data_IF_804457680014
#
_entry.id   IF_804457680014
#
_cell.length_a   1.000
_cell.length_b   1.000
_cell.length_c   1.000
_cell.angle_alpha   90.00
_cell.angle_beta   90.00
_cell.angle_gamma   90.00
#
_symmetry.space_group_name_H-M   'P 1'
#
loop_
_entity.id
_entity.type
_entity.pdbx_description
1 polymer ?
#
# COMPACT_ATOMS: atom_id res chain seq x y z
N UNK A 1 -8.91 16.50 -9.66
CA UNK A 1 -9.33 15.17 -8.55
C UNK A 1 -9.84 14.03 -9.51
N UNK A 2 -10.73 14.06 -10.20
CA UNK A 2 -11.15 13.45 -10.68
C UNK A 2 -10.27 12.69 -12.09
N UNK A 3 -9.86 13.49 -12.86
CA UNK A 3 -8.67 13.64 -14.02
C UNK A 3 -7.19 13.20 -13.45
N UNK A 4 -7.09 13.44 -11.83
CA UNK A 4 -6.02 12.45 -11.19
C UNK A 4 -5.82 10.92 -11.38
N UNK A 5 -7.26 10.75 -10.66
CA UNK A 5 -7.30 9.42 -10.00
C UNK A 5 -8.12 8.64 -11.43
N UNK A 6 -8.65 9.04 -12.48
CA UNK A 6 -8.71 8.26 -14.08
C UNK A 6 -7.00 7.90 -14.32
N UNK A 7 -6.12 9.23 -14.47
CA UNK A 7 -4.94 8.72 -14.83
C UNK A 7 -3.98 7.30 -14.12
N UNK A 8 -4.10 7.65 -12.55
CA UNK A 8 -4.15 6.20 -12.14
C UNK A 8 -4.54 5.16 -12.43
N UNK A 9 -5.56 5.20 -12.09
CA UNK A 9 -6.51 3.92 -12.74
C UNK A 9 -5.52 3.39 -14.29
N UNK A 10 -5.76 4.51 -14.86
CA UNK A 10 -5.19 3.55 -16.63
C UNK A 10 -3.83 3.54 -16.19
N UNK A 11 -2.66 4.17 -14.81
CA UNK A 11 -1.39 3.97 -14.79
C UNK A 11 -1.18 2.34 -14.43
N UNK A 12 -2.23 2.30 -13.50
CA UNK A 12 -2.37 0.64 -12.89
C UNK A 12 -3.06 -0.17 -13.61
N UNK A 13 -3.66 0.13 -14.47
CA UNK A 13 -4.29 -0.75 -15.69
C UNK A 13 -3.47 -1.36 -16.74
N UNK A 14 -2.10 -0.06 -17.36
CA UNK A 14 -1.14 -0.84 -17.86
C UNK A 14 -0.03 -1.43 -17.49
N UNK A 15 -0.05 -1.01 -15.80
CA UNK A 15 0.87 -2.37 -15.21
C UNK A 15 0.98 -3.48 -14.95
N UNK A 16 -0.94 -3.55 -14.27
CA UNK A 16 -1.28 -4.69 -14.06
C UNK A 16 -2.61 -5.98 -14.51
N UNK A 17 -3.07 -5.22 -15.60
CA UNK A 17 -3.95 -5.61 -16.56
C UNK A 17 -5.48 -5.26 -16.06
N UNK A 18 -6.56 -5.21 -16.29
CA UNK A 18 -7.54 -5.21 -16.17
C UNK A 18 -8.23 -5.62 -14.47
N UNK A 19 -8.64 -4.48 -13.75
CA UNK A 19 -9.16 -5.47 -12.32
C UNK A 19 -10.58 -6.25 -12.55
N UNK A 20 -10.53 -7.34 -11.56
CA UNK A 20 -11.65 -8.39 -11.82
C UNK A 20 -12.40 -7.93 -10.67
N UNK A 21 -12.41 -7.21 -9.58
CA UNK A 21 -13.33 -6.99 -9.26
C UNK A 21 -13.00 -5.24 -8.13
N UNK A 22 -13.70 -4.73 -7.56
CA UNK A 22 -13.64 -3.42 -6.72
C UNK A 22 -14.20 -3.27 -5.78
N UNK A 23 -13.33 -2.83 -4.48
CA UNK A 23 -14.84 -2.22 -3.69
C UNK A 23 -14.71 -0.51 -3.01
N UNK A 24 -15.11 0.41 -2.97
CA UNK A 24 -15.58 1.15 -2.18
C UNK A 24 -15.83 1.71 -0.78
N UNK A 25 -14.96 2.24 0.30
CA UNK A 25 -15.45 2.73 1.27
C UNK A 25 -15.00 4.14 1.20
N UNK A 26 -16.22 5.23 2.08
CA UNK A 26 -16.30 6.40 2.31
C UNK A 26 -15.98 6.34 4.08
N UNK A 27 -15.33 7.12 4.33
CA UNK A 27 -14.88 7.49 5.88
C UNK A 27 -15.63 8.65 5.86
N UNK A 28 -15.96 9.20 7.28
CA UNK A 28 -16.82 10.28 7.60
C UNK A 28 -15.43 11.27 7.46
N UNK A 29 -15.83 12.41 7.16
CA UNK A 29 -15.23 13.80 6.61
C UNK A 29 -14.14 13.04 5.53
N UNK A 30 -13.56 12.05 4.45
CA UNK A 30 -13.16 11.77 3.87
C UNK A 30 -13.62 11.59 3.00
N UNK A 31 -12.64 12.09 1.43
CA UNK A 31 -13.51 11.51 0.07
C UNK A 31 -13.73 9.91 -0.13
N UNK A 32 -13.80 9.27 -1.09
CA UNK A 32 -14.30 8.27 -1.66
C UNK A 32 -13.09 7.22 -1.65
N UNK A 33 -12.64 6.08 -1.24
CA UNK A 33 -11.64 5.11 -1.63
C UNK A 33 -12.22 3.93 -2.20
N UNK A 34 -11.58 3.36 -3.34
CA UNK A 34 -11.23 2.58 -4.00
C UNK A 34 -10.48 1.85 -3.87
N UNK A 35 -10.38 0.21 -4.10
CA UNK A 35 -9.53 -1.17 -4.08
C UNK A 35 -10.02 -2.12 -5.23
N UNK A 36 -8.70 -1.55 -6.24
CA UNK A 36 -9.01 -2.91 -7.23
C UNK A 36 -8.21 -3.64 -6.76
N UNK A 37 -9.20 -5.14 -7.23
CA UNK A 37 -8.42 -6.40 -7.35
C UNK A 37 -7.89 -6.88 -8.77
N UNK A 38 -6.38 -7.27 -8.82
CA UNK A 38 -6.09 -7.62 -10.27
C UNK A 38 -5.34 -8.96 -10.05
N UNK A 39 -5.86 -9.96 -10.76
CA UNK A 39 -5.63 -11.28 -10.43
C UNK A 39 -4.18 -11.13 -11.81
N UNK A 40 -2.89 -11.75 -11.65
CA UNK A 40 -2.26 -12.20 -12.10
C UNK A 40 -2.32 -13.50 -13.57
N UNK A 41 -3.19 -13.47 -14.39
CA UNK A 41 -3.95 -14.42 -15.29
C UNK A 41 -3.38 -15.20 -16.17
N UNK A 42 -2.30 -13.86 -16.61
CA UNK A 42 -1.34 -14.06 -17.98
C UNK A 42 0.07 -14.38 -17.73
N UNK A 43 0.87 -14.43 -16.21
CA UNK A 43 1.83 -14.45 -16.20
C UNK A 43 2.07 -15.96 -15.18
N UNK A 44 1.49 -16.21 -15.13
CA UNK A 44 1.16 -17.81 -14.01
C UNK A 44 2.11 -17.49 -12.62
N UNK A 45 1.81 -16.44 -12.62
CA UNK A 45 3.00 -16.26 -11.01
C UNK A 45 2.31 -16.72 -9.97
N UNK A 46 0.63 -16.72 -9.76
CA UNK A 46 -0.03 -17.42 -8.98
C UNK A 46 -0.09 -15.87 -8.02
N UNK A 47 -0.19 -14.48 -8.33
CA UNK A 47 -0.22 -13.71 -7.57
C UNK A 47 -1.58 -12.80 -7.65
N UNK A 48 -2.52 -11.99 -6.54
CA UNK A 48 -3.55 -11.26 -6.68
C UNK A 48 -2.81 -10.00 -6.22
N UNK A 49 -2.84 -8.88 -6.83
CA UNK A 49 -2.75 -7.97 -6.21
C UNK A 49 -4.00 -6.56 -6.26
N UNK A 50 -4.16 -6.18 -4.86
CA UNK A 50 -5.05 -5.13 -4.01
C UNK A 50 -3.98 -3.53 -4.27
N UNK A 51 -4.98 -2.76 -5.13
CA UNK A 51 -3.83 -1.43 -5.30
C UNK A 51 -5.10 -0.39 -5.02
N UNK A 52 -4.66 0.81 -4.29
CA UNK A 52 -6.12 1.80 -3.72
C UNK A 52 -6.09 2.44 -4.64
N UNK A 53 -7.38 3.30 -5.14
CA UNK A 53 -7.49 4.41 -5.74
C UNK A 53 -8.58 5.51 -5.12
N UNK A 54 -7.71 6.74 -4.90
CA UNK A 54 -8.06 7.82 -3.99
C UNK A 54 -7.26 8.30 -3.08
N UNK A 55 -6.21 7.77 -2.95
CA UNK A 55 -5.27 8.48 -1.74
C UNK A 55 -4.38 9.86 -2.64
N UNK A 56 -4.12 9.53 -3.62
CA UNK A 56 -3.48 10.51 -4.70
C UNK A 56 -4.46 11.74 -4.96
N UNK A 57 -5.88 11.67 -4.68
CA UNK A 57 -6.81 12.29 -4.85
C UNK A 57 -6.58 13.87 -4.32
N UNK A 58 -5.72 14.03 -2.85
CA UNK A 58 -5.31 14.63 -2.23
C UNK A 58 -4.20 14.92 -1.91
N UNK A 59 -3.19 15.97 -1.72
CA UNK A 59 -1.90 15.78 -1.34
C UNK A 59 -1.68 15.73 0.11
N UNK A 60 -0.82 14.74 0.50
CA UNK A 60 -0.44 14.44 1.92
C UNK A 60 0.19 15.91 2.18
N UNK A 61 -0.13 16.12 3.31
CA UNK A 61 -0.02 17.23 4.09
C UNK A 61 1.72 16.72 5.22
N UNK A 62 2.43 18.11 4.82
CA UNK A 62 3.57 17.93 5.87
C UNK A 62 2.69 18.57 7.08
N UNK A 63 3.16 17.64 8.09
CA UNK A 63 2.36 17.80 10.00
C UNK A 63 3.14 19.07 10.29
N UNK A 64 4.08 19.55 9.89
CA UNK A 64 4.99 20.93 10.10
C UNK A 64 4.58 22.14 9.48
N UNK A 65 3.86 21.87 8.58
CA UNK A 65 3.03 23.35 7.73
C UNK A 65 2.85 24.10 8.02
N UNK A 66 2.80 24.95 8.29
CA UNK A 66 1.22 26.02 8.77
C UNK A 66 0.26 25.96 8.47
N UNK A 67 0.24 26.03 7.01
CA UNK A 67 -1.14 25.50 6.04
C UNK A 67 -1.12 24.34 4.83
N UNK A 68 -1.89 23.56 4.79
CA UNK A 68 -1.94 22.84 3.75
C UNK A 68 -1.92 23.31 2.56
N UNK A 69 -0.79 23.17 2.03
CA UNK A 69 -1.26 23.67 0.20
C UNK A 69 -2.38 22.81 -0.58
N UNK A 70 -3.20 22.48 -1.53
CA UNK A 70 -4.01 21.33 -1.74
C UNK A 70 -3.81 21.34 -2.91
N UNK A 71 -2.13 21.86 -3.57
CA UNK A 71 -1.70 21.34 -4.77
C UNK A 71 -0.55 20.54 -4.27
N UNK A 72 0.00 21.29 -3.48
CA UNK A 72 1.76 20.51 -3.44
C UNK A 72 1.55 19.31 -1.96
N UNK A 73 2.55 18.55 -2.32
CA UNK A 73 2.74 17.72 -1.34
C UNK A 73 2.97 16.10 -2.03
N UNK A 74 3.51 15.30 -1.19
CA UNK A 74 3.48 14.14 -2.12
C UNK A 74 1.80 13.64 -2.01
N UNK A 75 2.34 12.16 -3.28
CA UNK A 75 1.05 11.67 -3.86
C UNK A 75 1.31 10.13 -3.44
N UNK A 76 0.68 9.61 -3.34
CA UNK A 76 0.65 8.06 -3.92
C UNK A 76 -0.71 7.08 -3.75
N UNK A 77 -0.76 6.18 -4.34
CA UNK A 77 -1.54 5.01 -3.83
C UNK A 77 -0.37 3.61 -3.85
N UNK A 78 -1.16 3.09 -2.84
CA UNK A 78 -0.96 1.60 -1.99
C UNK A 78 -0.85 0.42 -2.87
N UNK A 79 0.19 -0.38 -3.15
CA UNK A 79 -0.02 -2.01 -3.41
C UNK A 79 0.21 -3.02 -3.11
N UNK A 80 -0.35 -3.73 -2.58
CA UNK A 80 -0.16 -5.67 -1.82
C UNK A 80 -0.31 -6.46 -2.48
N UNK A 81 0.78 -7.12 -2.76
CA UNK A 81 0.73 -8.29 -3.62
C UNK A 81 0.38 -9.92 -2.43
N UNK A 82 0.10 -10.21 -2.83
CA UNK A 82 -0.16 -11.46 -2.39
C UNK A 82 -0.34 -13.02 -3.09
N UNK A 83 0.59 -14.17 -2.60
CA UNK A 83 -0.05 -15.09 -3.41
C UNK A 83 -1.68 -15.97 -3.22
N UNK A 84 -2.17 -16.12 -4.55
CA UNK A 84 -3.90 -16.61 -4.74
C UNK A 84 -3.59 -17.77 -3.98
N UNK A 85 -4.86 -18.54 -3.67
CA UNK A 85 -5.26 -19.56 -3.31
C UNK A 85 -4.64 -20.35 -1.98
N UNK A 86 -4.07 -19.50 -1.21
CA UNK A 86 -3.70 -19.83 0.06
C UNK A 86 -4.23 -19.59 1.48
N UNK A 87 -4.89 -18.50 1.06
CA UNK A 87 -5.81 -18.08 1.97
C UNK A 87 -6.64 -17.00 1.38
N UNK A 88 -7.49 -16.15 2.35
CA UNK A 88 -8.98 -15.66 1.89
C UNK A 88 -8.50 -14.40 1.98
N UNK A 89 -7.86 -13.54 1.15
CA UNK A 89 -7.26 -12.75 1.79
C UNK A 89 -8.22 -11.28 0.54
N UNK A 90 -9.29 -11.52 -0.26
CA UNK A 90 -9.75 -10.70 -0.71
C UNK A 90 -10.96 -9.71 0.59
N UNK A 91 -10.74 -9.90 1.71
CA UNK A 91 -11.18 -9.16 3.11
C UNK A 91 -10.00 -7.93 3.05
N UNK A 92 -9.41 -8.23 2.58
CA UNK A 92 -8.17 -6.83 2.70
C UNK A 92 -8.28 -5.65 2.33
N UNK A 93 -9.68 -5.57 1.46
CA UNK A 93 -10.29 -4.98 0.29
C UNK A 93 -10.35 -3.38 1.34
N UNK A 94 -11.15 -3.42 2.74
CA UNK A 94 -11.07 -2.63 3.71
C UNK A 94 -9.94 -2.32 4.36
N UNK A 95 -9.58 -3.31 4.66
CA UNK A 95 -8.03 -2.96 5.70
C UNK A 95 -7.20 -1.62 4.60
N UNK A 96 -6.90 -2.36 3.49
CA UNK A 96 -6.42 -1.30 2.14
C UNK A 96 -7.01 0.25 2.11
N UNK A 97 -8.44 0.32 2.11
CA UNK A 97 -9.15 1.30 2.11
C UNK A 97 -8.88 2.38 3.20
N UNK A 98 -8.87 1.73 5.03
CA UNK A 98 -8.27 2.15 5.97
C UNK A 98 -7.09 3.03 6.01
N UNK A 99 -5.75 1.94 5.42
CA UNK A 99 -4.51 2.68 4.97
C UNK A 99 -4.23 3.55 4.09
N UNK A 100 -5.28 3.77 3.09
CA UNK A 100 -5.77 4.84 2.14
C UNK A 100 -5.78 6.12 2.52
N UNK A 101 -6.85 5.86 3.45
CA UNK A 101 -7.33 7.16 4.30
C UNK A 101 -6.27 7.58 5.21
N UNK A 102 -5.30 6.83 5.57
CA UNK A 102 -4.35 7.54 6.92
C UNK A 102 -3.83 8.84 6.34
N UNK A 103 -3.60 9.57 5.65
CA UNK A 103 -3.12 10.77 5.57
C UNK A 103 -3.71 11.51 5.85
N UNK A 104 -5.38 11.23 5.03
CA UNK A 104 -6.26 12.23 5.77
C UNK A 104 -6.63 12.06 6.68
N UNK A 105 -6.84 10.96 7.89
CA UNK A 105 -7.39 11.25 8.92
C UNK A 105 -6.23 11.06 10.36
N UNK A 106 -5.15 10.83 9.79
CA UNK A 106 -4.00 10.92 10.81
C UNK A 106 -3.00 12.12 11.15
N UNK A 107 -2.85 12.63 9.47
CA UNK A 107 -2.32 13.80 9.15
C UNK A 107 -0.90 13.37 8.98
N UNK A 108 -0.74 12.11 8.10
CA UNK A 108 0.66 11.20 8.21
C UNK A 108 1.11 10.99 6.93
N UNK A 109 2.11 11.78 6.57
CA UNK A 109 3.21 11.12 5.32
C UNK A 109 3.57 9.93 4.95
N UNK A 110 2.88 9.12 4.18
CA UNK A 110 3.38 7.97 3.77
C UNK A 110 4.77 8.02 2.62
N UNK A 111 5.68 7.19 3.57
CA UNK A 111 7.09 7.55 2.74
C UNK A 111 7.38 5.60 3.13
N UNK A 112 8.60 5.72 1.84
CA UNK A 112 9.00 4.32 2.29
C UNK A 112 10.21 3.89 3.44
N UNK A 113 9.96 2.61 3.88
CA UNK A 113 10.40 2.75 5.42
C UNK A 113 9.31 2.83 7.05
N UNK A 114 8.09 3.64 6.20
CA UNK A 114 7.39 4.22 6.96
C UNK A 114 6.51 2.62 7.67
N UNK A 115 5.66 2.04 8.52
CA UNK A 115 5.01 1.66 9.41
C UNK A 115 3.69 2.05 9.63
N UNK A 116 2.35 1.26 8.60
CA UNK A 116 0.81 1.66 8.63
C UNK A 116 0.33 0.33 9.94
N UNK A 117 -0.25 0.18 10.55
CA UNK A 117 -0.79 -0.40 11.29
C UNK A 117 -2.32 -0.34 11.91
N UNK A 118 -2.90 -1.72 11.97
CA UNK A 118 -4.28 -1.46 11.86
C UNK A 118 -4.81 -1.90 13.59
N UNK A 119 -3.62 -2.19 13.96
CA UNK A 119 -3.61 -3.19 15.19
C UNK A 119 -4.77 -4.29 15.29
N UNK A 120 -5.20 -4.85 14.25
CA UNK A 120 -6.02 -5.63 13.51
C UNK A 120 -5.69 -6.33 12.72
N UNK A 121 -5.39 -7.79 12.73
CA UNK A 121 -5.25 -8.71 11.12
C UNK A 121 -5.88 -7.74 9.89
N UNK A 122 -4.72 -7.76 8.97
CA UNK A 122 -5.21 -7.51 7.15
C UNK A 122 -6.21 -7.92 7.09
N UNK A 123 -6.16 -9.40 6.96
CA UNK A 123 -7.59 -10.40 6.56
C UNK A 123 -7.69 -11.39 7.82
N UNK A 124 -9.17 -11.86 8.26
CA UNK A 124 -8.83 -12.59 9.09
C UNK A 124 -7.91 -14.26 9.22
N UNK A 125 -7.29 -14.44 9.92
CA UNK A 125 -6.54 -15.01 10.39
C UNK A 125 -4.99 -14.76 9.36
N UNK A 126 -4.86 -13.41 8.95
CA UNK A 126 -3.49 -13.16 8.99
C UNK A 126 -2.79 -13.19 9.91
N UNK A 127 -1.26 -13.61 9.99
CA UNK A 127 -0.57 -13.47 11.21
C UNK A 127 0.03 -11.62 10.70
N UNK A 128 -0.29 -11.20 10.27
CA UNK A 128 0.22 -9.46 9.90
C UNK A 128 -1.29 -8.22 10.11
N UNK A 129 -0.44 -7.33 10.90
CA UNK A 129 -1.46 -6.79 11.51
C UNK A 129 -0.86 -5.17 11.09
N UNK A 130 0.01 -5.09 10.39
CA UNK A 130 0.78 -4.05 9.87
C UNK A 130 1.74 -4.05 8.67
N UNK A 131 1.80 -3.03 7.95
CA UNK A 131 3.03 -3.44 6.80
C UNK A 131 3.81 -2.43 6.78
N UNK A 132 4.86 -2.59 6.28
CA UNK A 132 6.16 -2.08 5.77
C UNK A 132 5.79 -1.28 4.49
N UNK A 133 5.91 -0.02 4.06
CA UNK A 133 6.16 1.06 2.80
C UNK A 133 7.22 0.24 2.47
N UNK A 134 7.65 0.06 1.26
CA UNK A 134 8.47 -0.25 0.48
C UNK A 134 8.40 0.83 -0.63
N UNK A 135 9.91 0.69 -1.24
CA UNK A 135 10.15 1.97 -2.57
C UNK A 135 9.31 2.02 -3.86
N UNK A 136 8.66 3.01 -4.43
CA UNK A 136 7.68 2.63 -5.37
C UNK A 136 8.92 2.35 -6.76
N UNK A 137 7.85 2.67 -8.00
CA UNK A 137 8.40 2.61 -8.93
C UNK A 137 9.24 1.39 -9.56
N UNK A 138 8.95 0.75 -8.81
CA UNK A 138 9.40 -1.33 -9.22
C UNK A 138 8.09 -1.78 -10.16
N UNK A 139 7.20 -1.79 -9.35
CA UNK A 139 5.85 -2.85 -10.05
C UNK A 139 4.87 -2.04 -10.89
N UNK A 140 4.99 -0.68 -10.19
CA UNK A 140 3.78 0.26 -11.31
C UNK A 140 5.06 1.50 -11.34
N UNK A 141 5.29 1.57 -12.27
CA UNK A 141 6.11 3.15 -12.43
C UNK A 141 5.37 4.35 -12.37
N UNK A 142 6.02 5.20 -11.26
CA UNK A 142 5.46 6.53 -10.95
C UNK A 142 4.61 7.36 -12.28
N UNK A 143 3.43 7.64 -11.65
CA UNK A 143 2.72 8.73 -12.88
C UNK A 143 3.37 9.88 -12.36
N UNK A 144 4.46 10.63 -13.26
CA UNK A 144 4.59 11.97 -13.13
C UNK A 144 3.34 13.05 -13.99
N UNK A 145 3.20 13.87 -12.82
CA UNK A 145 2.06 14.98 -13.74
C UNK A 145 2.54 16.24 -13.59
N UNK A 146 1.88 17.22 -14.18
CA UNK A 146 1.83 18.51 -14.65
C UNK A 146 2.93 19.42 -13.29
N UNK A 147 3.37 20.35 -13.11
CA UNK A 147 3.76 21.67 -11.97
C UNK A 147 2.71 22.33 -12.08
N UNK A 148 2.03 22.57 -10.57
CA UNK A 148 2.63 22.04 -9.28
C UNK A 148 2.40 20.78 -8.36
N UNK A 149 2.02 19.79 -9.36
CA UNK A 149 1.64 18.38 -8.72
C UNK A 149 2.91 18.16 -8.79
N UNK A 150 2.95 17.16 -7.62
CA UNK A 150 4.57 15.94 -7.17
C UNK A 150 3.37 14.76 -8.00
N UNK A 151 4.53 14.34 -8.60
CA UNK A 151 4.09 12.71 -8.83
C UNK A 151 3.48 12.09 -8.63
N UNK A 152 2.52 10.89 -8.54
CA UNK A 152 1.91 9.46 -7.96
C UNK A 152 2.62 8.56 -7.84
N UNK A 153 3.31 8.32 -6.97
CA UNK A 153 4.14 7.13 -5.92
C UNK A 153 3.43 5.86 -6.31
N UNK A 154 3.71 4.71 -6.73
CA UNK A 154 2.63 3.63 -6.32
C UNK A 154 3.28 2.57 -5.33
N UNK A 155 3.00 2.97 -3.96
CA UNK A 155 3.91 2.57 -3.01
C UNK A 155 3.45 1.09 -2.68
N UNK A 156 4.56 0.04 -2.54
CA UNK A 156 4.41 -1.26 -2.26
C UNK A 156 4.30 -1.65 -0.09
N UNK A 157 3.13 -2.96 -0.37
CA UNK A 157 2.69 -2.75 0.81
C UNK A 157 3.99 -3.93 1.30
N UNK A 158 4.54 -4.13 2.17
CA UNK A 158 5.21 -5.50 3.06
C UNK A 158 4.46 -6.01 4.23
N UNK A 159 3.33 -6.81 4.24
CA UNK A 159 3.31 -7.44 5.61
C UNK A 159 3.99 -7.84 6.69
N UNK A 160 4.32 -7.47 7.81
CA UNK A 160 4.34 -7.63 8.97
C UNK A 160 4.04 -8.31 9.96
N UNK A 161 4.60 -9.32 10.34
CA UNK A 161 3.80 -10.11 11.69
C UNK A 161 4.37 -9.11 12.77
N UNK A 162 3.54 -9.05 13.87
CA UNK A 162 4.24 -8.45 15.20
C UNK A 162 5.74 -7.98 15.35
N UNK A 163 6.75 -9.36 15.69
CA UNK A 163 7.59 -9.73 16.14
C UNK A 163 8.41 -8.68 15.17
N UNK A 164 8.31 -8.53 13.92
CA UNK A 164 8.71 -7.94 12.79
C UNK A 164 8.76 -6.44 12.55
N UNK A 165 7.82 -5.99 12.96
CA UNK A 165 7.38 -4.74 13.57
C UNK A 165 7.84 -4.12 14.95
N UNK A 166 7.88 -4.76 15.50
CA UNK A 166 8.73 -4.90 17.01
C UNK A 166 10.05 -4.43 16.36
N UNK A 167 10.74 -5.34 15.86
CA UNK A 167 12.32 -5.40 15.31
C UNK A 167 12.57 -4.27 14.95
N UNK A 168 11.77 -3.57 13.76
CA UNK A 168 11.50 -2.61 12.96
C UNK A 168 11.99 -1.53 13.71
N UNK A 169 10.63 -1.53 14.58
CA UNK A 169 10.77 0.28 15.54
C UNK A 169 12.19 0.29 16.43
N UNK A 170 12.98 -1.24 16.72
CA UNK A 170 14.49 -1.14 17.49
C UNK A 170 15.85 -0.94 16.27
N UNK A 171 15.64 -1.51 15.13
CA UNK A 171 16.70 -2.04 14.35
C UNK A 171 16.51 -0.78 12.88
N UNK A 172 15.04 -0.26 12.77
CA UNK A 172 15.07 0.39 11.59
C UNK A 172 14.53 -0.72 10.22
N UNK A 173 13.93 0.02 9.41
CA UNK A 173 13.39 -0.76 8.01
C UNK A 173 14.49 -1.22 7.15
N UNK A 174 15.45 -0.60 6.96
CA UNK A 174 16.54 -0.88 6.10
C UNK A 174 16.97 -2.50 6.42
N UNK A 175 17.35 -2.73 8.09
CA UNK A 175 17.88 -4.14 8.33
C UNK A 175 16.87 -5.26 8.49
N UNK A 176 15.68 -4.84 9.16
CA UNK A 176 14.63 -6.07 8.29
C UNK A 176 14.56 -6.31 7.12
N UNK A 177 14.79 -5.35 6.03
CA UNK A 177 14.26 -5.96 4.43
C UNK A 177 15.72 -6.44 4.20
N UNK A 178 16.71 -6.35 4.38
CA UNK A 178 18.02 -7.25 4.29
C UNK A 178 18.13 -8.51 5.13
N UNK A 179 17.24 -8.45 6.22
CA UNK A 179 16.93 -9.82 7.14
C UNK A 179 15.72 -10.65 5.93
N UNK A 180 14.82 -9.95 5.45
CA UNK A 180 14.03 -10.57 4.34
C UNK A 180 14.71 -11.18 3.33
N UNK A 181 15.81 -10.36 2.47
CA UNK A 181 16.56 -10.73 1.53
C UNK A 181 17.33 -11.66 1.69
N UNK A 182 18.28 -11.80 2.97
CA UNK A 182 18.79 -12.50 3.02
C UNK A 182 18.29 -14.12 3.70
N UNK A 183 17.07 -13.84 4.20
CA UNK A 183 16.54 -15.38 4.45
C UNK A 183 15.40 -15.46 3.01
N UNK A 184 15.56 -14.87 1.90
CA UNK A 184 14.93 -15.13 0.80
C UNK A 184 13.15 -15.15 1.42
N UNK A 185 12.86 -14.84 2.54
CA UNK A 185 11.11 -14.62 2.85
C UNK A 185 10.76 -14.23 2.05
N UNK A 186 9.73 -14.78 1.56
CA UNK A 186 8.75 -15.04 0.72
C UNK A 186 7.42 -14.00 1.17
N UNK A 187 7.59 -12.22 0.94
CA UNK A 187 6.79 -11.66 1.82
C UNK A 187 5.40 -11.59 0.89
N UNK A 188 4.59 -12.11 0.06
CA UNK A 188 3.73 -12.34 -0.67
C UNK A 188 3.08 -13.83 -0.10
N UNK A 189 3.81 -14.64 0.85
CA UNK A 189 3.39 -15.66 0.78
C UNK A 189 2.22 -15.29 2.31
N UNK A 190 1.28 -15.37 1.96
CA UNK A 190 -0.46 -14.72 3.34
C UNK A 190 -0.18 -16.21 4.25
N UNK A 191 0.43 -16.77 4.41
CA UNK A 191 0.65 -17.77 5.46
C UNK A 191 2.37 -17.55 6.42
N UNK A 192 2.89 -17.35 5.58
CA UNK A 192 4.21 -16.94 6.15
C UNK A 192 4.69 -16.59 7.52
N UNK A 193 5.11 -17.47 8.60
CA UNK A 193 5.61 -16.86 9.77
C UNK A 193 6.68 -15.78 9.46
N UNK A 194 6.51 -15.27 10.76
CA UNK A 194 7.92 -14.06 11.00
C UNK A 194 9.58 -14.65 10.34
N UNK A 195 10.16 -13.87 9.84
CA UNK A 195 11.58 -14.06 9.71
C UNK A 195 11.82 -14.54 10.98
N UNK A 196 13.17 -15.50 11.01
CA UNK A 196 14.04 -15.36 12.14
C UNK A 196 15.04 -13.89 12.40
N UNK A 197 14.83 -14.01 13.54
CA UNK A 197 15.13 -12.34 14.43
C UNK A 197 16.42 -12.30 15.34
N UNK A 198 16.84 -14.18 15.28
CA UNK A 198 17.87 -13.89 16.57
C UNK A 198 19.08 -13.74 16.05
#
# INVERSE_FOLDING_TARGET
>A
MGEILDLVEARLRTALGEPDARAAVTFLGTDRFEVLRFLDSQGGSGVVRYATLGMSAQPMTDPSALLADPLKGPRAELVLSMRAGLADTDQVLRPMAVLAASPQVEGVVVAPGSSLDLGEPLWPGAPFSSVLVGEPGGLVADLELDAPLEPVRFLPLLPMTPNEAAWKRVRGARELEERWLARGTDLRDPLRASVPLD
#
